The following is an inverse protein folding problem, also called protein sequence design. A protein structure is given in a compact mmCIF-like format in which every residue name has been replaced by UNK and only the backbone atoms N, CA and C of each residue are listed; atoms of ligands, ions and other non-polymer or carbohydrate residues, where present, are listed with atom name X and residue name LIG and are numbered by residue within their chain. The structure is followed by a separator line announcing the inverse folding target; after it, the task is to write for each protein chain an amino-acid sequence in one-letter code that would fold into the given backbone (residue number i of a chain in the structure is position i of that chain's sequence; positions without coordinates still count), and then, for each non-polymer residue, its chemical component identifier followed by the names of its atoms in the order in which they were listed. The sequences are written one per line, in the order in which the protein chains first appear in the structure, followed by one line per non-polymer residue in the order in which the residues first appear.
data_IF_765549732308
#
_entry.id   IF_765549732308
#
_cell.length_a   1.000
_cell.length_b   1.000
_cell.length_c   1.000
_cell.angle_alpha   90.00
_cell.angle_beta   90.00
_cell.angle_gamma   90.00
#
_symmetry.space_group_name_H-M   'P 1'
#
loop_
_entity.id
_entity.type
_entity.pdbx_description
1 polymer ?
#
# COMPACT_ATOMS: atom_id res chain seq x y z
N UNK A 1 -57.65 -56.83 -32.08
CA UNK A 1 -57.78 -55.03 -31.96
C UNK A 1 -57.50 -54.71 -31.43
N UNK A 2 -56.13 -53.73 -30.83
CA UNK A 2 -56.40 -52.42 -30.89
C UNK A 2 -56.29 -52.31 -29.38
N UNK A 3 -55.68 -51.66 -28.56
CA UNK A 3 -54.39 -51.22 -28.58
C UNK A 3 -53.46 -51.03 -27.00
N UNK A 4 -52.10 -50.89 -27.11
CA UNK A 4 -51.54 -50.80 -25.75
C UNK A 4 -51.46 -49.26 -25.15
N UNK A 5 -51.43 -49.02 -24.24
CA UNK A 5 -50.46 -47.70 -23.87
C UNK A 5 -49.84 -47.97 -21.90
N UNK A 6 -48.26 -47.70 -22.09
CA UNK A 6 -47.86 -47.86 -21.06
C UNK A 6 -47.26 -46.46 -20.63
N UNK A 7 -48.20 -45.79 -19.58
CA UNK A 7 -47.74 -44.68 -19.15
C UNK A 7 -46.62 -44.52 -18.05
N UNK A 8 -45.26 -44.11 -18.87
CA UNK A 8 -44.47 -43.70 -18.43
C UNK A 8 -44.74 -42.18 -17.78
N UNK A 9 -44.40 -41.94 -16.42
CA UNK A 9 -44.11 -40.48 -16.12
C UNK A 9 -43.13 -40.26 -15.08
N UNK A 10 -42.71 -39.50 -16.22
CA UNK A 10 -40.92 -39.22 -15.67
C UNK A 10 -41.05 -37.82 -14.42
N UNK A 11 -40.51 -38.29 -13.23
CA UNK A 11 -39.86 -37.33 -12.30
C UNK A 11 -39.25 -36.72 -12.12
N UNK A 12 -39.49 -35.30 -12.54
CA UNK A 12 -39.20 -34.29 -12.88
C UNK A 12 -38.32 -34.09 -10.75
N UNK A 13 -37.30 -33.79 -11.50
CA UNK A 13 -36.65 -33.53 -10.03
C UNK A 13 -36.31 -31.84 -11.00
N UNK A 14 -36.96 -30.88 -9.61
CA UNK A 14 -36.75 -29.78 -9.43
C UNK A 14 -35.37 -29.67 -9.10
N UNK A 15 -34.52 -28.65 -9.33
CA UNK A 15 -33.18 -28.48 -9.10
C UNK A 15 -33.70 -27.03 -8.48
N UNK A 16 -34.42 -27.18 -7.35
CA UNK A 16 -34.23 -25.20 -6.55
C UNK A 16 -32.83 -24.89 -6.21
N UNK A 17 -32.29 -24.20 -7.18
CA UNK A 17 -31.22 -23.77 -6.96
C UNK A 17 -31.40 -22.90 -5.71
N UNK A 18 -30.56 -22.80 -4.55
CA UNK A 18 -30.75 -22.30 -3.89
C UNK A 18 -29.61 -20.29 -3.86
N UNK A 19 -30.78 -19.83 -4.32
CA UNK A 19 -30.20 -18.06 -5.08
C UNK A 19 -29.58 -17.87 -3.23
N UNK A 20 -28.33 -17.76 -3.31
CA UNK A 20 -27.75 -17.32 -1.93
C UNK A 20 -27.96 -15.80 -2.15
N UNK A 21 -28.98 -15.59 -1.20
CA UNK A 21 -29.21 -14.09 -1.43
C UNK A 21 -28.24 -13.67 -0.49
N UNK A 22 -26.87 -12.70 -1.23
CA UNK A 22 -25.92 -12.45 -0.84
C UNK A 22 -25.99 -11.23 0.58
N UNK A 23 -25.56 -10.88 0.97
CA UNK A 23 -25.87 -9.90 2.47
C UNK A 23 -25.19 -8.81 1.57
N UNK A 24 -26.52 -7.52 1.44
CA UNK A 24 -25.78 -6.24 0.87
C UNK A 24 -24.45 -5.78 1.80
N UNK A 25 -23.50 -5.71 0.83
CA UNK A 25 -22.27 -5.19 1.27
C UNK A 25 -23.10 -3.58 0.68
N UNK A 26 -22.44 -2.57 1.66
CA UNK A 26 -22.82 -0.71 1.30
C UNK A 26 -21.37 -0.39 0.39
N UNK A 27 -21.83 -0.66 -1.00
CA UNK A 27 -20.98 -0.26 -1.64
C UNK A 27 -19.96 0.88 -1.89
N UNK A 28 -20.54 1.76 -1.22
CA UNK A 28 -20.28 3.21 -1.42
C UNK A 28 -18.95 3.63 0.06
N UNK A 29 -19.05 1.91 0.82
CA UNK A 29 -17.96 2.16 1.75
C UNK A 29 -17.07 1.28 1.98
N UNK A 30 -15.95 1.77 2.38
CA UNK A 30 -14.62 1.28 2.07
C UNK A 30 -14.50 -0.08 3.25
N UNK A 31 -14.38 -1.49 2.93
CA UNK A 31 -14.06 -2.60 3.66
C UNK A 31 -12.86 -2.17 4.41
N UNK A 32 -11.99 -1.91 4.12
CA UNK A 32 -10.54 -1.18 4.86
C UNK A 32 -10.10 -0.67 4.05
N UNK A 33 -9.37 0.12 5.18
CA UNK A 33 -8.55 1.33 4.52
C UNK A 33 -6.31 0.81 3.78
N UNK A 34 -5.55 -0.23 4.02
CA UNK A 34 -4.58 -0.71 3.85
C UNK A 34 -4.34 -1.18 2.63
N UNK A 35 -5.28 -2.02 2.00
CA UNK A 35 -5.16 -3.15 1.23
C UNK A 35 -6.20 -3.39 -0.15
N UNK A 36 -7.69 -2.90 0.51
CA UNK A 36 -8.72 -2.53 -0.33
C UNK A 36 -9.32 -1.41 0.12
N UNK A 37 -8.42 -0.45 -0.24
CA UNK A 37 -8.63 1.16 -0.38
C UNK A 37 -9.36 1.42 -1.39
N UNK A 38 -10.61 0.82 -2.09
CA UNK A 38 -11.40 1.39 -2.93
C UNK A 38 -12.61 0.60 -3.04
N UNK A 39 -13.41 1.27 -2.96
CA UNK A 39 -14.72 0.86 -2.67
C UNK A 39 -15.27 0.19 -4.03
N UNK A 40 -16.48 -0.75 -3.87
CA UNK A 40 -16.97 -0.91 -5.06
C UNK A 40 -17.80 -0.05 -5.94
N UNK A 41 -18.16 1.08 -5.51
CA UNK A 41 -18.77 2.14 -6.46
C UNK A 41 -17.59 2.84 -7.00
N UNK A 42 -16.47 3.39 -6.55
CA UNK A 42 -15.35 3.44 -7.21
C UNK A 42 -14.71 3.25 -8.41
N UNK A 43 -15.00 1.69 -7.99
CA UNK A 43 -14.50 0.91 -9.35
C UNK A 43 -15.36 0.54 -10.72
N UNK A 44 -16.66 0.66 -9.81
CA UNK A 44 -18.09 0.58 -11.08
C UNK A 44 -17.76 1.89 -11.81
N UNK A 45 -18.33 2.33 -10.94
CA UNK A 45 -18.32 4.42 -11.33
C UNK A 45 -16.91 5.24 -12.18
N UNK A 46 -16.20 4.39 -11.60
CA UNK A 46 -14.58 4.74 -12.47
C UNK A 46 -14.23 6.31 -11.92
N UNK A 47 -14.68 6.83 -10.10
CA UNK A 47 -14.86 7.56 -10.07
C UNK A 47 -13.13 7.78 -9.69
N UNK A 48 -12.89 9.43 -9.51
CA UNK A 48 -11.30 9.89 -8.69
C UNK A 48 -10.48 9.48 -9.86
N UNK A 49 -11.12 9.51 -11.14
CA UNK A 49 -10.05 9.43 -12.34
C UNK A 49 -9.39 8.40 -12.37
N UNK A 50 -9.92 7.10 -11.44
CA UNK A 50 -9.26 5.82 -11.81
C UNK A 50 -9.19 4.76 -13.31
N UNK A 51 -8.02 4.79 -13.77
CA UNK A 51 -8.14 4.06 -14.80
C UNK A 51 -8.39 2.42 -14.36
N UNK A 52 -9.21 2.25 -14.39
CA UNK A 52 -9.93 0.39 -14.40
C UNK A 52 -9.18 -0.42 -15.87
N UNK A 53 -9.05 -1.58 -15.27
CA UNK A 53 -8.26 -2.07 -16.18
C UNK A 53 -9.42 -3.97 -16.63
N UNK A 54 -9.89 -4.02 -17.23
CA UNK A 54 -10.52 -5.77 -17.39
C UNK A 54 -9.43 -6.82 -17.36
N UNK A 55 -9.80 -7.92 -17.02
CA UNK A 55 -11.07 -8.55 -16.12
C UNK A 55 -10.64 -8.25 -14.96
N UNK A 56 -9.60 -7.48 -14.33
CA UNK A 56 -9.45 -7.08 -12.71
C UNK A 56 -10.15 -6.28 -12.16
N UNK A 57 -11.00 -5.24 -13.16
CA UNK A 57 -11.90 -4.23 -12.10
C UNK A 57 -13.14 -5.25 -11.67
N UNK A 58 -13.77 -6.16 -12.61
CA UNK A 58 -14.77 -7.25 -12.47
C UNK A 58 -14.09 -8.42 -11.35
N UNK A 59 -12.73 -8.77 -11.10
CA UNK A 59 -12.29 -9.88 -10.36
C UNK A 59 -12.47 -8.94 -9.02
N UNK A 60 -12.08 -8.02 -8.65
CA UNK A 60 -11.88 -7.04 -7.82
C UNK A 60 -13.07 -7.10 -6.76
N UNK A 61 -14.62 -6.59 -7.83
CA UNK A 61 -16.03 -6.42 -7.68
C UNK A 61 -16.40 -7.57 -6.94
N UNK A 62 -16.06 -8.78 -7.67
CA UNK A 62 -16.77 -10.34 -7.59
C UNK A 62 -16.29 -10.41 -6.18
N UNK A 63 -14.83 -10.70 -6.43
CA UNK A 63 -13.99 -11.18 -4.86
C UNK A 63 -14.60 -10.53 -3.52
N UNK A 64 -14.69 -9.20 -3.37
CA UNK A 64 -15.04 -8.82 -2.46
C UNK A 64 -16.84 -9.00 -1.93
N UNK A 65 -18.04 -9.01 -2.89
CA UNK A 65 -19.15 -9.69 -2.65
C UNK A 65 -19.20 -10.92 -2.25
N UNK A 66 -18.18 -11.61 -2.87
CA UNK A 66 -18.20 -13.17 -2.57
C UNK A 66 -17.06 -13.56 -1.29
N UNK A 67 -16.54 -12.34 -0.81
CA UNK A 67 -15.68 -12.43 0.76
C UNK A 67 -14.43 -12.98 0.23
N UNK A 68 -13.93 -13.49 -0.98
CA UNK A 68 -13.04 -14.01 -1.37
C UNK A 68 -11.68 -12.89 -1.01
N UNK A 69 -11.32 -12.49 -0.11
CA UNK A 69 -10.10 -10.89 0.31
C UNK A 69 -9.12 -11.53 -0.22
N UNK A 70 -8.66 -12.72 -0.18
CA UNK A 70 -7.11 -13.00 -1.37
C UNK A 70 -6.97 -12.16 -2.54
N UNK A 71 -8.09 -12.93 -3.13
CA UNK A 71 -8.67 -12.73 -4.75
C UNK A 71 -8.51 -11.36 -4.98
N UNK A 72 -9.58 -10.62 -4.01
CA UNK A 72 -10.00 -9.04 -4.37
C UNK A 72 -8.50 -8.41 -4.09
N UNK A 73 -7.08 -8.50 -2.91
CA UNK A 73 -6.33 -7.83 -2.93
C UNK A 73 -5.65 -8.48 -3.91
N UNK A 74 -5.39 -9.36 -4.31
CA UNK A 74 -4.39 -9.78 -5.94
C UNK A 74 -5.45 -9.14 -6.97
N UNK A 75 -6.60 -8.90 -7.26
CA UNK A 75 -6.83 -8.16 -8.42
C UNK A 75 -6.64 -6.43 -8.23
N UNK A 76 -6.66 -6.33 -7.26
CA UNK A 76 -6.92 -4.23 -6.27
C UNK A 76 -5.48 -4.31 -7.05
N UNK A 77 -4.15 -4.86 -6.87
CA UNK A 77 -3.15 -4.60 -7.44
C UNK A 77 -2.98 -4.36 -9.50
N UNK A 78 -4.06 -5.10 -9.73
CA UNK A 78 -3.93 -5.18 -11.27
C UNK A 78 -4.98 -4.33 -11.67
N UNK A 79 -6.05 -3.62 -11.14
CA UNK A 79 -7.13 -3.15 -11.39
C UNK A 79 -6.35 -1.65 -12.07
N UNK A 80 -5.37 -0.75 -12.11
CA UNK A 80 -4.80 0.12 -12.56
C UNK A 80 -3.64 0.09 -13.60
N UNK A 81 -3.13 -0.91 -13.81
CA UNK A 81 -2.59 -1.44 -14.62
C UNK A 81 -1.20 -1.72 -14.73
N UNK A 82 -0.51 -0.97 -13.53
CA UNK A 82 0.73 -0.83 -13.18
C UNK A 82 1.44 -2.19 -13.03
N UNK A 83 0.86 -3.44 -13.47
CA UNK A 83 1.43 -4.66 -12.67
C UNK A 83 1.52 -5.21 -14.54
N UNK A 84 2.60 -6.10 -14.79
CA UNK A 84 2.49 -6.95 -15.73
C UNK A 84 2.91 -8.46 -15.13
N UNK A 85 2.48 -8.91 -15.72
CA UNK A 85 2.94 -10.42 -14.91
C UNK A 85 3.26 -11.03 -13.40
N UNK A 86 2.26 -10.11 -12.71
CA UNK A 86 2.42 -10.44 -11.01
C UNK A 86 3.54 -9.34 -10.88
N UNK A 87 4.10 -8.71 -11.27
CA UNK A 87 5.18 -7.54 -11.16
C UNK A 87 5.16 -6.59 -11.75
N UNK A 88 5.71 -5.34 -10.71
CA UNK A 88 6.05 -3.94 -11.22
C UNK A 88 7.36 -3.83 -11.81
N UNK A 89 7.33 -4.09 -13.44
CA UNK A 89 8.52 -3.98 -14.21
C UNK A 89 9.20 -2.94 -14.04
N UNK A 90 8.66 -1.69 -13.18
CA UNK A 90 9.41 -0.65 -13.05
C UNK A 90 10.51 -0.63 -12.19
N UNK A 91 9.89 -1.34 -10.93
CA UNK A 91 10.51 -1.46 -9.94
C UNK A 91 11.54 -2.78 -9.64
N UNK A 92 11.83 -3.64 -10.29
CA UNK A 92 11.04 -5.25 -10.57
C UNK A 92 10.83 -6.26 -9.46
N UNK A 93 9.95 -5.75 -9.15
CA UNK A 93 9.30 -5.97 -7.41
C UNK A 93 7.74 -7.04 -8.00
N UNK A 94 7.56 -8.53 -6.90
CA UNK A 94 6.63 -9.19 -7.04
C UNK A 94 5.61 -8.34 -6.27
N UNK A 95 4.33 -8.76 -6.98
CA UNK A 95 3.42 -8.14 -5.90
C UNK A 95 3.31 -8.77 -4.32
N UNK A 96 3.59 -10.22 -4.45
CA UNK A 96 4.00 -11.04 -3.23
C UNK A 96 4.79 -10.16 -2.43
N UNK A 97 5.83 -9.73 -2.62
CA UNK A 97 7.08 -8.69 -1.90
C UNK A 97 6.47 -7.46 -2.14
N UNK A 98 5.40 -6.85 -2.92
CA UNK A 98 4.90 -5.71 -2.33
C UNK A 98 4.11 -5.83 -0.96
N UNK A 99 2.94 -6.66 -0.98
CA UNK A 99 2.30 -6.93 0.07
C UNK A 99 3.37 -7.40 1.39
N UNK A 100 3.66 -8.16 1.24
CA UNK A 100 4.77 -8.37 2.39
C UNK A 100 5.53 -6.97 3.22
N UNK A 101 5.84 -6.03 2.20
CA UNK A 101 6.42 -4.82 2.78
C UNK A 101 5.56 -4.07 3.51
N UNK A 102 4.21 -3.82 2.36
CA UNK A 102 3.00 -3.28 3.23
C UNK A 102 2.60 -3.81 4.36
N UNK A 103 2.52 -5.32 4.43
CA UNK A 103 2.46 -5.63 5.87
C UNK A 103 3.16 -5.49 7.23
N UNK A 104 3.63 -5.76 6.48
CA UNK A 104 5.44 -5.53 7.53
C UNK A 104 5.11 -3.88 8.33
N UNK A 105 5.18 -2.76 7.07
CA UNK A 105 4.90 -1.57 7.82
C UNK A 105 3.67 -1.59 8.34
N UNK A 106 2.47 -2.16 7.90
CA UNK A 106 1.45 -1.60 8.43
C UNK A 106 1.07 -1.93 9.99
N UNK A 107 1.58 -3.43 9.88
CA UNK A 107 1.95 -4.10 11.67
C UNK A 107 2.74 -3.24 12.67
N UNK A 108 3.73 -2.72 11.73
CA UNK A 108 4.52 -1.72 12.63
C UNK A 108 4.20 -0.76 13.19
N UNK A 109 3.59 -0.20 12.26
CA UNK A 109 3.27 1.75 12.28
C UNK A 109 1.50 1.82 12.75
N UNK A 110 0.60 0.98 11.92
CA UNK A 110 -0.74 1.05 11.99
C UNK A 110 -1.37 -0.09 12.89
N UNK A 111 -1.05 -0.62 14.30
CA UNK A 111 -1.13 -1.81 14.34
C UNK A 111 -2.76 -2.13 14.97
N UNK A 112 -3.37 -1.14 15.09
CA UNK A 112 -4.68 -1.29 15.22
C UNK A 112 -5.27 -1.21 13.67
N UNK A 113 -5.22 -0.52 12.95
CA UNK A 113 -5.98 -0.87 11.65
C UNK A 113 -5.60 -2.21 11.02
N UNK A 114 -4.65 -2.35 11.32
CA UNK A 114 -3.57 -3.85 10.41
C UNK A 114 -4.74 -4.97 11.43
N UNK A 115 -5.08 -5.03 12.71
CA UNK A 115 -6.00 -5.70 13.45
C UNK A 115 -7.24 -5.87 12.77
N UNK A 116 -8.11 -5.10 12.50
CA UNK A 116 -9.02 -4.43 11.98
C UNK A 116 -9.42 -5.19 10.48
N UNK A 117 -8.01 -5.07 9.83
CA UNK A 117 -8.28 -5.66 8.42
C UNK A 117 -7.72 -7.50 8.66
N UNK A 118 -7.05 -7.25 9.13
CA UNK A 118 -7.21 -9.06 9.39
C UNK A 118 -8.39 -9.84 10.31
N UNK A 119 -8.74 -9.21 11.37
CA UNK A 119 -10.27 -9.33 11.75
C UNK A 119 -11.17 -9.40 10.44
N UNK A 120 -11.44 -8.87 9.66
CA UNK A 120 -12.30 -8.40 8.39
C UNK A 120 -11.95 -10.42 7.08
N UNK A 121 -10.57 -10.13 7.02
CA UNK A 121 -10.06 -11.55 6.47
C UNK A 121 -10.02 -12.28 7.06
N UNK A 122 -10.75 -12.71 8.71
CA UNK A 122 -10.95 -14.05 9.45
C UNK A 122 -12.27 -14.64 8.79
N UNK A 123 -13.25 -13.50 8.37
CA UNK A 123 -14.22 -14.20 7.49
C UNK A 123 -14.36 -14.55 5.76
N UNK A 124 -13.27 -14.74 5.65
CA UNK A 124 -12.77 -15.22 3.83
C UNK A 124 -13.67 -16.15 3.72
N UNK A 125 -13.95 -16.34 2.58
CA UNK A 125 -14.70 -17.62 2.21
C UNK A 125 -13.64 -18.67 1.60
N UNK A 126 -14.54 -19.91 1.82
CA UNK A 126 -13.92 -21.40 1.25
C UNK A 126 -13.62 -21.13 -0.46
N UNK A 127 -14.28 -20.49 -0.60
CA UNK A 127 -14.05 -20.34 -2.14
C UNK A 127 -12.65 -19.24 -2.69
N UNK A 128 -11.98 -18.88 -1.46
CA UNK A 128 -11.03 -18.02 -1.96
C UNK A 128 -9.79 -18.71 -2.45
N UNK A 129 -9.23 -18.61 -3.64
CA UNK A 129 -7.88 -18.89 -4.22
C UNK A 129 -6.85 -18.44 -4.10
N UNK A 130 -7.03 -17.67 -3.29
CA UNK A 130 -5.54 -16.70 -3.05
C UNK A 130 -5.29 -16.69 -0.74
N UNK A 131 -5.45 -18.00 -0.45
CA UNK A 131 -5.66 -17.79 0.99
C UNK A 131 -3.81 -17.60 1.17
N UNK A 132 -2.94 -17.76 0.32
CA UNK A 132 -1.51 -17.38 0.40
C UNK A 132 -1.21 -16.25 0.47
N UNK A 133 -1.97 -15.01 0.35
CA UNK A 133 -2.11 -14.07 0.31
C UNK A 133 -2.61 -13.33 1.92
N UNK A 134 -3.54 -13.92 2.08
CA UNK A 134 -3.88 -14.21 3.70
C UNK A 134 -2.73 -14.19 4.55
N UNK A 135 -2.36 -15.31 4.41
CA UNK A 135 -1.48 -16.03 4.97
C UNK A 135 -0.23 -14.85 5.25
N UNK A 136 0.71 -14.76 4.37
CA UNK A 136 1.25 -13.40 4.12
C UNK A 136 1.26 -12.30 5.17
N UNK A 137 -0.08 -11.75 4.77
CA UNK A 137 -0.09 -10.34 5.65
C UNK A 137 -0.30 -10.96 6.91
N UNK A 138 -1.19 -11.93 7.27
CA UNK A 138 -1.37 -12.30 8.47
C UNK A 138 -0.06 -12.97 9.81
N UNK A 139 0.84 -13.37 8.84
CA UNK A 139 2.26 -14.03 9.23
C UNK A 139 3.20 -12.94 9.08
N UNK A 140 2.81 -11.88 8.33
CA UNK A 140 3.94 -10.88 8.49
C UNK A 140 4.10 -10.29 9.66
N UNK A 141 6.05 -10.07 10.41
CA UNK A 141 6.12 -9.79 11.71
C UNK A 141 6.52 -8.08 11.71
N UNK A 142 5.59 -7.60 13.02
CA UNK A 142 6.34 -6.15 12.98
C UNK A 142 7.56 -6.39 12.93
N UNK A 143 8.05 -5.03 12.51
CA UNK A 143 9.95 -4.88 12.54
C UNK A 143 10.23 -4.77 13.80
N UNK A 144 11.37 -5.43 14.39
CA UNK A 144 11.77 -5.63 15.48
C UNK A 144 12.68 -4.87 15.42
N UNK A 145 13.09 -3.78 16.81
CA UNK A 145 13.65 -3.10 17.29
C UNK A 145 15.27 -2.90 15.83
N UNK A 146 15.68 -4.33 16.63
CA UNK A 146 17.46 -4.65 15.51
C UNK A 146 16.89 -4.54 13.89
N UNK A 147 15.51 -4.72 13.00
CA UNK A 147 15.18 -4.56 12.01
C UNK A 147 15.29 -3.72 11.54
N UNK A 148 14.33 -2.86 12.37
CA UNK A 148 14.38 -0.94 12.01
C UNK A 148 15.89 -0.60 12.21
N UNK A 149 16.74 -1.08 13.52
CA UNK A 149 18.05 -0.52 13.10
C UNK A 149 18.75 -1.08 11.67
N UNK A 150 18.59 -2.26 11.23
CA UNK A 150 18.91 -2.58 10.23
C UNK A 150 18.76 -1.82 8.97
N UNK A 151 17.76 -1.30 8.99
CA UNK A 151 17.32 0.02 7.88
C UNK A 151 18.37 1.12 8.03
N UNK A 152 19.16 1.04 8.82
CA UNK A 152 20.38 1.89 9.01
C UNK A 152 21.74 1.55 8.44
N UNK A 153 21.24 0.93 7.18
CA UNK A 153 22.46 0.64 6.31
C UNK A 153 21.77 1.73 4.86
N UNK A 154 20.35 2.34 5.05
CA UNK A 154 20.60 3.53 4.41
C UNK A 154 21.16 4.43 5.53
N UNK A 155 22.70 4.76 5.50
CA UNK A 155 23.20 5.77 6.36
C UNK A 155 22.39 6.88 6.44
N UNK A 156 22.55 8.24 7.46
CA UNK A 156 22.03 9.09 7.43
C UNK A 156 22.80 9.77 8.25
N UNK A 157 22.83 11.43 8.21
CA UNK A 157 23.80 12.39 8.37
C UNK A 157 22.85 13.78 8.63
N UNK A 158 22.79 13.64 9.63
CA UNK A 158 21.93 15.12 10.57
C UNK A 158 23.16 16.12 10.36
N UNK A 159 22.07 17.03 9.85
CA UNK A 159 22.53 18.30 9.58
C UNK A 159 22.31 20.05 10.39
N UNK A 160 23.53 20.08 10.81
CA UNK A 160 23.28 21.65 11.14
C UNK A 160 22.29 22.64 11.18
N UNK A 161 22.14 22.49 9.66
CA UNK A 161 21.75 23.70 8.30
C UNK A 161 20.51 23.71 8.22
N UNK A 162 19.86 24.42 7.83
CA UNK A 162 18.23 24.09 7.08
C UNK A 162 17.07 23.42 7.93
N UNK A 163 17.31 23.70 9.04
CA UNK A 163 16.61 23.40 10.16
C UNK A 163 14.66 23.44 9.96
N UNK A 164 13.87 22.37 9.92
CA UNK A 164 12.49 22.22 9.78
C UNK A 164 11.55 22.21 11.15
N UNK A 165 10.95 22.30 11.40
CA UNK A 165 10.46 22.04 12.48
C UNK A 165 9.61 20.59 12.41
N UNK A 166 10.08 19.56 13.48
CA UNK A 166 10.29 18.63 13.71
C UNK A 166 8.21 18.72 13.68
N UNK A 167 7.02 18.88 14.27
CA UNK A 167 5.76 18.86 13.69
C UNK A 167 5.55 19.25 12.14
N UNK A 168 6.17 20.20 11.45
CA UNK A 168 5.84 19.81 9.96
C UNK A 168 6.42 18.69 9.35
N UNK A 169 7.71 18.04 9.85
CA UNK A 169 8.15 17.02 8.87
C UNK A 169 7.53 15.65 9.45
N UNK A 170 6.97 15.40 10.84
CA UNK A 170 6.15 14.90 11.21
C UNK A 170 4.76 14.21 10.29
N UNK A 171 4.04 15.95 10.04
CA UNK A 171 2.96 15.55 9.31
C UNK A 171 2.95 15.51 7.82
N UNK A 172 4.15 15.74 7.58
CA UNK A 172 4.54 15.53 6.34
C UNK A 172 4.22 13.92 5.45
N UNK A 173 5.10 13.41 6.58
CA UNK A 173 5.53 11.78 6.82
C UNK A 173 3.74 11.39 7.00
N UNK A 174 3.06 11.65 7.79
CA UNK A 174 1.98 11.15 8.12
C UNK A 174 1.26 11.16 6.74
N UNK A 175 1.10 12.53 6.04
CA UNK A 175 0.33 12.78 4.73
C UNK A 175 1.03 11.63 3.61
N UNK A 176 2.45 11.28 3.53
CA UNK A 176 3.03 10.17 2.71
C UNK A 176 2.35 9.47 2.99
N UNK A 177 2.27 8.73 4.10
CA UNK A 177 1.62 7.12 4.61
C UNK A 177 0.48 7.43 3.79
N UNK A 178 -0.82 8.15 4.17
CA UNK A 178 -2.07 8.43 3.25
C UNK A 178 -1.89 8.22 1.64
N UNK A 179 -0.85 9.23 1.09
CA UNK A 179 -1.17 9.34 -0.17
C UNK A 179 0.31 8.70 -0.89
N UNK A 180 0.21 7.73 -1.50
CA UNK A 180 1.61 7.26 -2.64
C UNK A 180 1.76 8.33 -3.81
N UNK A 181 2.71 8.88 -3.79
CA UNK A 181 3.63 9.80 -4.89
C UNK A 181 4.35 9.24 -5.88
N UNK A 182 4.47 8.81 -6.91
CA UNK A 182 5.29 8.57 -8.10
C UNK A 182 6.86 9.36 -7.74
N UNK A 183 7.70 8.78 -7.88
CA UNK A 183 8.94 9.77 -7.49
C UNK A 183 9.58 10.16 -9.01
N UNK A 184 10.03 9.26 -9.78
CA UNK A 184 10.74 9.39 -10.45
C UNK A 184 11.36 10.84 -11.07
N UNK A 185 10.97 11.38 -12.29
CA UNK A 185 12.47 12.45 -12.14
C UNK A 185 12.04 13.53 -11.39
N UNK A 186 11.34 13.73 -10.37
CA UNK A 186 10.82 14.98 -9.42
C UNK A 186 11.99 15.02 -8.32
N UNK A 187 12.56 16.19 -8.15
CA UNK A 187 13.43 16.03 -6.81
C UNK A 187 12.67 17.20 -5.57
N UNK A 188 11.30 17.42 -6.02
CA UNK A 188 10.37 17.73 -4.67
C UNK A 188 9.45 16.70 -4.32
N UNK A 189 9.73 15.80 -3.65
CA UNK A 189 8.45 14.99 -3.34
C UNK A 189 7.57 15.53 -2.97
N UNK A 190 7.95 16.11 -1.36
CA UNK A 190 6.75 16.39 -0.79
C UNK A 190 7.56 17.67 0.03
N UNK A 191 6.36 18.57 0.32
CA UNK A 191 5.98 19.94 0.98
C UNK A 191 4.86 20.14 1.90
N UNK A 192 5.24 20.15 3.55
CA UNK A 192 4.74 21.03 4.37
C UNK A 192 5.20 22.02 5.29
N UNK A 193 4.56 22.74 5.29
CA UNK A 193 4.79 24.18 6.06
C UNK A 193 6.43 24.31 5.69
N UNK A 194 7.57 24.15 6.44
CA UNK A 194 8.55 24.41 6.87
C UNK A 194 9.06 23.11 6.53
N UNK A 195 8.50 22.06 6.31
CA UNK A 195 9.82 20.63 5.85
C UNK A 195 9.26 20.29 4.49
N UNK A 196 10.78 19.99 3.91
CA UNK A 196 10.47 19.45 2.50
C UNK A 196 11.28 18.11 2.70
N UNK A 197 10.52 17.29 2.03
CA UNK A 197 11.40 16.16 1.61
C UNK A 197 11.61 15.96 0.09
N UNK A 198 12.74 15.68 0.07
CA UNK A 198 13.58 15.97 -1.50
C UNK A 198 14.43 14.81 -1.65
N UNK A 199 14.92 14.82 -2.95
CA UNK A 199 15.48 13.51 -3.84
C UNK A 199 16.74 14.07 -4.67
N UNK A 200 17.48 13.27 -4.77
CA UNK A 200 19.00 13.89 -5.69
C UNK A 200 18.64 13.41 -7.29
N UNK A 201 19.32 14.28 -8.10
CA UNK A 201 18.94 13.96 -9.25
C UNK A 201 18.79 12.83 -9.91
N UNK A 202 17.94 12.43 -11.29
CA UNK A 202 17.70 11.03 -11.38
C UNK A 202 18.66 11.28 -13.19
N UNK A 203 19.17 9.69 -12.92
CA UNK A 203 20.24 9.30 -13.94
C UNK A 203 21.59 9.35 -13.93
N UNK A 204 21.94 9.65 -12.58
CA UNK A 204 23.47 10.01 -12.12
C UNK A 204 24.19 8.63 -11.85
N UNK A 205 23.83 7.25 -12.67
CA UNK A 205 24.46 6.11 -12.15
C UNK A 205 23.95 5.66 -10.94
N UNK A 206 23.39 5.82 -9.77
CA UNK A 206 22.71 5.64 -9.08
C UNK A 206 20.79 4.62 -9.25
N UNK A 207 20.50 3.49 -8.59
CA UNK A 207 19.03 3.24 -8.76
C UNK A 207 17.99 3.98 -8.71
N UNK A 208 16.77 4.90 -8.79
CA UNK A 208 16.05 5.02 -8.62
C UNK A 208 15.43 4.78 -7.19
N UNK A 209 14.59 6.32 -6.46
CA UNK A 209 14.18 6.39 -5.44
C UNK A 209 12.61 5.44 -5.54
N UNK A 210 12.22 4.36 -4.76
CA UNK A 210 10.37 4.13 -4.24
C UNK A 210 10.10 4.78 -3.42
N UNK A 211 8.54 5.17 -3.95
CA UNK A 211 7.96 6.25 -2.63
C UNK A 211 8.34 5.64 -1.13
N UNK A 212 8.48 3.99 -0.89
CA UNK A 212 8.50 3.77 0.30
C UNK A 212 10.01 3.38 0.99
N UNK A 213 10.92 3.95 -0.01
CA UNK A 213 12.59 3.90 0.56
C UNK A 213 12.30 5.23 0.93
N UNK A 214 11.99 6.68 -0.10
CA UNK A 214 11.98 8.22 0.81
C UNK A 214 11.01 8.02 1.52
N UNK A 215 10.34 7.43 2.11
CA UNK A 215 9.27 7.65 3.01
C UNK A 215 9.90 6.90 4.03
N UNK A 216 10.54 5.55 4.45
CA UNK A 216 11.28 5.15 5.13
C UNK A 216 12.76 6.13 5.35
N UNK A 217 12.99 6.92 4.89
CA UNK A 217 14.58 7.14 4.87
C UNK A 217 14.15 8.44 5.79
N UNK A 218 13.38 9.06 5.14
CA UNK A 218 13.01 10.62 5.49
C UNK A 218 12.65 10.16 7.13
N UNK A 219 11.74 9.12 8.01
CA UNK A 219 11.04 8.91 9.02
C UNK A 219 12.45 8.64 10.00
N UNK A 220 13.86 7.60 9.29
CA UNK A 220 14.80 7.69 9.86
C UNK A 220 15.16 9.13 10.50
N UNK A 221 15.41 10.16 9.37
CA UNK A 221 16.28 11.08 9.41
C UNK A 221 15.48 12.31 10.32
N UNK A 222 13.86 11.96 10.01
CA UNK A 222 12.67 12.75 11.44
C UNK A 222 13.17 12.38 13.16
N UNK A 223 13.26 10.93 12.90
CA UNK A 223 13.57 10.05 14.60
C UNK A 223 14.94 10.24 14.84
N UNK A 224 15.97 10.42 14.26
CA UNK A 224 17.47 10.42 14.63
C UNK A 224 18.23 11.65 14.82
N UNK A 225 17.73 12.82 13.69
CA UNK A 225 18.01 13.80 13.57
C UNK A 225 16.83 15.10 14.16
N UNK A 226 16.53 14.80 14.58
CA UNK A 226 15.42 15.57 15.88
C UNK A 226 15.99 15.98 16.81
N UNK A 227 16.40 17.29 16.96
CA UNK A 227 16.99 18.20 17.68
C UNK A 227 17.01 19.27 18.38
N UNK A 228 16.95 19.96 19.48
CA UNK A 228 16.30 21.31 19.92
C UNK A 228 18.19 22.09 19.47
N UNK A 229 18.38 22.69 19.14
CA UNK A 229 18.92 24.06 18.91
C UNK A 229 19.28 24.60 20.65
N UNK A 230 20.14 25.22 20.75
CA UNK A 230 20.63 26.51 21.74
C UNK A 230 19.99 27.11 22.04
N UNK A 231 18.84 27.55 22.83
CA UNK A 231 17.63 28.54 23.04
C UNK A 231 16.55 28.30 21.89
N UNK A 232 16.16 27.09 22.07
CA UNK A 232 15.38 26.12 21.14
C UNK A 232 14.11 26.69 22.09
N UNK A 233 12.80 26.88 21.40
CA UNK A 233 11.11 27.09 21.64
C UNK A 233 10.84 25.93 20.72
N UNK A 234 11.16 25.35 20.16
CA UNK A 234 10.53 24.50 19.32
C UNK A 234 11.56 23.08 18.72
N UNK A 235 11.39 21.60 18.64
CA UNK A 235 12.15 20.36 18.50
C UNK A 235 12.10 20.88 16.30
N UNK A 236 13.38 20.64 15.97
CA UNK A 236 14.01 20.58 14.70
C UNK A 236 14.35 19.87 14.02
N UNK A 237 14.37 19.56 13.15
CA UNK A 237 15.13 18.08 11.92
C UNK A 237 15.78 18.70 10.84
N UNK A 238 16.63 18.38 10.15
CA UNK A 238 17.37 18.39 9.21
C UNK A 238 18.80 17.17 8.91
N UNK A 239 18.12 16.43 7.67
CA UNK A 239 19.03 15.45 7.36
C UNK A 239 19.16 14.61 5.78
N UNK A 240 20.02 14.23 6.00
CA UNK A 240 20.39 13.85 4.46
C UNK A 240 20.85 11.89 4.59
N UNK A 241 20.39 11.19 3.73
CA UNK A 241 21.03 10.15 3.37
C UNK A 241 22.56 10.17 2.81
N UNK A 242 23.70 9.71 2.66
CA UNK A 242 24.89 9.77 2.11
C UNK A 242 23.81 9.17 0.66
N UNK A 243 24.50 9.34 -0.46
CA UNK A 243 24.64 8.91 -1.79
C UNK A 243 25.79 7.83 -1.68
N UNK A 244 24.77 6.16 -2.34
CA UNK A 244 25.13 5.24 -2.35
C UNK A 244 24.73 4.45 -3.39
N UNK A 245 25.14 3.11 -4.10
CA UNK A 245 24.88 2.45 -5.05
C UNK A 245 23.76 2.26 -5.19
N UNK A 246 23.20 2.15 -4.23
CA UNK A 246 21.41 1.71 -3.98
C UNK A 246 20.15 2.23 -4.26
N UNK A 247 20.62 3.72 -3.61
CA UNK A 247 19.42 4.89 -4.33
C UNK A 247 19.78 5.87 -4.14
N UNK A 248 19.56 7.10 -5.07
CA UNK A 248 19.63 8.71 -5.15
C UNK A 248 19.53 9.18 -3.26
N UNK A 249 20.00 10.48 -3.30
CA UNK A 249 19.94 11.14 -2.06
C UNK A 249 19.13 11.03 -1.67
N UNK A 250 18.67 11.13 -0.07
CA UNK A 250 17.16 11.52 -0.40
C UNK A 250 17.20 12.80 1.14
N UNK A 251 16.92 14.05 1.15
CA UNK A 251 16.79 15.01 2.47
C UNK A 251 15.45 15.30 2.91
N UNK A 252 15.22 15.32 4.16
CA UNK A 252 14.67 16.00 4.81
C UNK A 252 15.08 17.13 5.96
N UNK A 253 14.63 18.45 5.45
CA UNK A 253 14.75 19.50 5.89
C UNK A 253 13.76 20.95 5.49
N UNK A 254 14.27 22.37 5.85
CA UNK A 254 13.75 23.23 5.51
C UNK A 254 14.26 23.69 4.13
N UNK A 255 14.75 23.55 3.25
CA UNK A 255 15.47 23.77 2.02
C UNK A 255 14.43 23.59 1.52
N UNK A 256 14.47 24.50 0.05
CA UNK A 256 13.59 24.87 -0.75
C UNK A 256 14.67 24.27 -2.21
N UNK A 257 15.67 24.18 -2.28
CA UNK A 257 16.72 23.86 -2.98
C UNK A 257 17.53 22.78 -3.53
N UNK A 258 17.67 21.94 -4.03
CA UNK A 258 18.13 20.56 -4.00
C UNK A 258 18.18 19.67 -3.32
N UNK A 259 19.30 18.47 -3.45
CA UNK A 259 19.23 17.51 -2.25
C UNK A 259 20.70 17.02 -3.00
N UNK A 260 21.91 17.78 -2.74
CA UNK A 260 22.88 17.36 -3.39
C UNK A 260 24.06 16.39 -1.81
#
# INVERSE_FOLDING_TARGET
MIITSIFLFSTLFIFTGSAKVAASTDETQLLEQLFLDLTIDEVVNRLRGLTVNEPWATEYVTAIREKRFGDAIWARHHVTGAVQNGTFSEVNQTIFQAIENDAIGYRTYYPEQYSEALAIYANTSNADTRTDILNLISNAKAETVSEMEKRVTYGIKCSADHLAYRSSCYRLLELMSQAKTYIGNTRRVYTYMSCNLRVGPYGGGTPDVTHHTAHLVARLIEEQCSRCPAHCDAVKVSGFSPRNSGHRKICLSSKEDGCR
#
